data_IF_823445301777
#
_entry.id   IF_823445301777
#
_cell.length_a   1.000
_cell.length_b   1.000
_cell.length_c   1.000
_cell.angle_alpha   90.00
_cell.angle_beta   90.00
_cell.angle_gamma   90.00
#
_symmetry.space_group_name_H-M   'P 1'
#
loop_
_entity.id
_entity.type
_entity.pdbx_description
1 polymer ?
#
# COMPACT_ATOMS: atom_id res chain seq x y z
N UNK A 1 19.14 -18.86 7.73
CA UNK A 1 18.01 -19.08 9.09
C UNK A 1 17.22 -17.90 8.40
N UNK A 2 17.82 -17.10 7.60
CA UNK A 2 16.79 -15.49 6.69
C UNK A 2 15.57 -16.03 6.43
N UNK A 3 15.46 -17.32 5.60
CA UNK A 3 14.46 -17.61 4.73
C UNK A 3 13.13 -18.31 5.24
N UNK A 4 13.13 -18.63 6.63
CA UNK A 4 12.26 -19.28 7.14
C UNK A 4 10.74 -18.86 7.77
N UNK A 5 11.53 -17.48 7.98
CA UNK A 5 10.14 -16.20 8.42
C UNK A 5 9.62 -15.54 6.90
N UNK A 6 10.56 -15.74 6.19
CA UNK A 6 10.04 -15.21 4.83
C UNK A 6 8.50 -16.51 4.05
N UNK A 7 9.24 -17.36 4.02
CA UNK A 7 8.54 -18.65 4.16
C UNK A 7 7.53 -18.50 5.02
N UNK A 8 7.05 -18.21 5.85
CA UNK A 8 5.64 -18.61 6.78
C UNK A 8 5.14 -17.53 6.66
N UNK A 9 5.53 -15.93 6.38
CA UNK A 9 4.46 -14.96 5.91
C UNK A 9 4.41 -14.73 4.50
N UNK A 10 4.78 -15.78 3.39
CA UNK A 10 4.36 -16.32 2.18
C UNK A 10 3.29 -16.98 2.43
N UNK A 11 3.52 -18.30 3.26
CA UNK A 11 2.56 -19.10 3.27
C UNK A 11 0.76 -18.63 3.98
N UNK A 12 1.46 -17.21 5.18
CA UNK A 12 -0.11 -17.46 5.63
C UNK A 12 -0.74 -16.43 4.39
N UNK A 13 -0.43 -15.29 3.34
CA UNK A 13 -0.39 -14.94 2.84
C UNK A 13 -1.15 -16.16 1.42
N UNK A 14 -0.64 -16.82 0.86
CA UNK A 14 -1.82 -18.11 0.40
C UNK A 14 -2.12 -18.79 0.83
N UNK A 15 -3.07 -18.64 2.41
CA UNK A 15 -3.95 -19.39 2.93
C UNK A 15 -4.91 -18.60 2.88
N UNK A 16 -4.75 -17.02 3.16
CA UNK A 16 -5.44 -15.97 3.25
C UNK A 16 -5.84 -14.81 1.91
N UNK A 17 -5.38 -14.81 1.27
CA UNK A 17 -5.48 -14.17 -0.18
C UNK A 17 -4.65 -14.69 -1.22
N UNK A 18 -5.60 -14.46 -2.51
CA UNK A 18 -5.09 -15.56 -3.42
C UNK A 18 -3.94 -14.65 -4.45
N UNK A 19 -3.97 -13.03 -3.95
CA UNK A 19 -2.77 -11.69 -4.68
C UNK A 19 -2.31 -11.40 -4.03
N UNK A 20 -1.42 -10.53 -3.74
CA UNK A 20 -0.52 -9.84 -3.63
C UNK A 20 -1.47 -8.18 -2.97
N UNK A 21 -2.22 -7.89 -4.22
CA UNK A 21 -2.84 -6.75 -4.50
C UNK A 21 -4.00 -6.67 -3.59
N UNK A 22 -5.00 -8.16 -3.54
CA UNK A 22 -5.75 -8.31 -2.51
C UNK A 22 -5.88 -8.09 -0.95
N UNK A 23 -5.02 -8.09 -0.27
CA UNK A 23 -3.47 -8.03 0.40
C UNK A 23 -3.77 -6.40 0.97
N UNK A 24 -3.21 -5.79 -0.06
CA UNK A 24 -2.73 -4.95 -0.49
C UNK A 24 -4.10 -3.59 -0.17
N UNK A 25 -5.05 -3.76 -0.66
CA UNK A 25 -6.05 -3.37 -0.63
C UNK A 25 -7.29 -3.52 0.66
N UNK A 26 -7.04 -4.65 0.78
CA UNK A 26 -7.58 -4.65 2.28
C UNK A 26 -6.68 -3.76 3.37
N UNK A 27 -5.87 -3.64 3.28
CA UNK A 27 -4.53 -3.14 4.43
C UNK A 27 -4.72 -2.06 3.73
N UNK A 28 -5.29 -1.29 2.78
CA UNK A 28 -5.08 -0.13 2.36
C UNK A 28 -3.78 0.45 1.76
N UNK A 29 -2.51 -0.03 1.59
CA UNK A 29 -1.21 0.22 1.37
C UNK A 29 -1.22 -0.04 -0.36
N UNK A 30 0.23 0.38 -0.97
CA UNK A 30 0.62 0.19 -1.91
C UNK A 30 0.87 -1.31 -2.08
N UNK A 31 0.64 -2.10 -3.76
CA UNK A 31 1.47 -3.48 -3.94
C UNK A 31 3.28 -3.19 -3.44
N UNK A 32 3.61 -2.44 -3.97
CA UNK A 32 4.80 -2.06 -3.91
C UNK A 32 5.78 -2.39 -2.18
N UNK A 33 4.97 -1.77 -1.00
CA UNK A 33 5.02 -2.04 0.20
C UNK A 33 4.82 -3.40 0.91
N UNK A 34 3.99 -4.04 0.08
CA UNK A 34 3.10 -5.59 0.72
C UNK A 34 4.78 -6.25 -0.15
N UNK A 35 5.27 -5.92 -1.44
CA UNK A 35 6.73 -6.71 -2.21
C UNK A 35 7.76 -6.78 -1.03
N UNK A 36 7.99 -5.42 -0.69
CA UNK A 36 8.79 -4.69 -0.16
C UNK A 36 9.19 -5.77 1.44
N UNK A 37 7.79 -5.93 2.02
CA UNK A 37 7.65 -6.65 3.03
C UNK A 37 7.91 -8.11 2.53
N UNK A 38 7.20 -8.72 1.81
CA UNK A 38 7.42 -10.48 1.61
C UNK A 38 8.52 -10.93 0.92
N UNK A 39 9.97 -9.44 0.73
CA UNK A 39 10.79 -9.78 0.70
C UNK A 39 12.16 -9.61 1.89
N UNK A 40 11.51 -9.29 2.86
CA UNK A 40 12.33 -8.66 4.32
C UNK A 40 12.89 -7.67 4.31
N UNK A 41 12.60 -6.66 3.25
CA UNK A 41 12.91 -5.05 3.08
C UNK A 41 12.28 -4.40 4.20
N UNK A 42 12.85 -3.33 4.93
CA UNK A 42 12.14 -2.84 5.65
C UNK A 42 11.00 -1.81 4.87
N UNK A 43 9.86 -1.61 6.07
CA UNK A 43 8.87 -1.06 5.42
C UNK A 43 8.33 -0.27 6.73
N UNK A 44 7.46 1.14 6.74
CA UNK A 44 6.84 1.71 7.41
C UNK A 44 6.15 0.49 8.93
N UNK A 45 6.43 1.06 9.95
CA UNK A 45 6.24 0.35 10.94
C UNK A 45 4.68 -0.28 11.32
N UNK A 46 3.62 1.10 11.07
CA UNK A 46 2.27 0.61 10.92
C UNK A 46 2.04 -0.15 9.72
N UNK A 47 2.49 -0.12 8.13
CA UNK A 47 2.60 -0.92 7.77
C UNK A 47 2.81 -2.41 8.50
N UNK A 48 3.97 -2.61 8.59
CA UNK A 48 4.19 -3.79 9.33
C UNK A 48 3.24 -4.83 10.11
N UNK A 49 2.67 -4.05 10.91
CA UNK A 49 1.85 -4.28 12.08
C UNK A 49 0.92 -4.65 11.21
N UNK A 50 0.07 -3.77 10.35
CA UNK A 50 -1.17 -3.88 9.88
C UNK A 50 -1.11 -5.50 9.04
N UNK A 51 -0.12 -5.30 8.16
CA UNK A 51 0.37 -7.02 7.03
C UNK A 51 0.31 -7.74 7.68
N UNK A 52 0.95 -8.17 9.24
CA UNK A 52 1.08 -8.86 9.96
C UNK A 52 -0.26 -9.36 10.66
N UNK A 53 -1.16 -8.05 11.24
CA UNK A 53 -2.55 -8.55 11.80
C UNK A 53 -3.51 -9.31 10.52
N UNK A 54 -3.83 -8.40 9.61
CA UNK A 54 -4.00 -9.28 8.41
C UNK A 54 -4.18 -10.43 7.91
N UNK A 55 -2.36 -10.67 8.07
CA UNK A 55 -1.89 -12.56 7.89
C UNK A 55 -2.03 -13.29 9.41
N UNK A 56 -3.28 -12.89 10.23
CA UNK A 56 -3.29 -13.48 11.33
C UNK A 56 -1.79 -13.84 12.04
N UNK A 57 -0.59 -12.83 11.88
CA UNK A 57 0.86 -13.17 12.30
C UNK A 57 0.86 -12.38 13.40
N UNK A 58 1.39 -13.53 14.30
CA UNK A 58 2.25 -12.09 15.84
C UNK A 58 3.23 -10.80 15.62
N UNK A 59 2.87 -9.78 15.15
CA UNK A 59 4.57 -8.97 14.59
C UNK A 59 5.14 -9.04 15.17
N UNK A 60 5.23 -9.21 16.94
CA UNK A 60 6.31 -8.97 17.72
C UNK A 60 7.43 -10.70 17.31
N UNK A 61 6.58 -11.63 17.20
CA UNK A 61 7.69 -12.58 16.85
C UNK A 61 7.71 -12.66 15.72
N UNK A 62 7.02 -12.05 14.76
CA UNK A 62 7.92 -11.53 13.42
C UNK A 62 9.09 -10.21 13.23
N UNK A 63 9.28 -9.41 14.24
CA UNK A 63 10.25 -8.68 14.51
C UNK A 63 11.14 -8.96 15.22
N UNK A 64 10.82 -9.40 16.17
CA UNK A 64 12.35 -10.49 17.27
C UNK A 64 13.00 -11.45 16.46
N UNK A 65 12.47 -11.73 15.46
CA UNK A 65 13.19 -13.01 14.60
C UNK A 65 14.04 -12.17 13.35
N UNK A 66 13.70 -10.89 13.33
CA UNK A 66 14.53 -10.03 12.13
C UNK A 66 15.93 -9.44 12.81
N UNK A 67 15.48 -9.07 14.20
CA UNK A 67 16.72 -8.27 15.32
C UNK A 67 17.61 -9.68 14.74
N UNK A 68 17.76 -10.82 15.02
CA UNK A 68 18.74 -11.67 15.03
C UNK A 68 19.38 -12.00 14.12
N UNK A 69 18.46 -12.00 12.64
CA UNK A 69 19.02 -12.03 11.45
C UNK A 69 20.00 -10.91 11.32
N UNK A 70 19.93 -9.88 11.86
CA UNK A 70 21.22 -8.44 11.07
C UNK A 70 22.04 -8.66 12.36
N UNK A 71 22.11 -9.12 13.29
CA UNK A 71 23.47 -9.36 14.29
C UNK A 71 24.45 -10.46 13.76
N UNK A 72 24.73 -11.12 12.58
CA UNK A 72 25.14 -11.89 11.99
C UNK A 72 26.17 -11.68 11.09
N UNK A 73 25.88 -10.17 10.60
CA UNK A 73 26.48 -9.73 9.65
C UNK A 73 27.98 -8.75 9.83
N UNK A 74 27.75 -8.07 11.10
CA UNK A 74 28.78 -7.10 11.40
C UNK A 74 29.79 -7.38 12.58
N UNK A 75 30.31 -8.39 12.19
CA UNK A 75 31.67 -8.67 13.06
C UNK A 75 32.62 -9.39 12.09
N UNK A 76 32.47 -9.23 10.97
CA UNK A 76 33.59 -9.81 9.96
C UNK A 76 34.24 -8.36 9.46
N UNK A 77 35.76 -8.22 9.27
CA UNK A 77 36.45 -7.01 8.71
C UNK A 77 36.11 -7.23 6.87
N UNK A 78 35.25 -6.59 6.29
CA UNK A 78 34.94 -6.99 5.40
C UNK A 78 36.34 -6.73 4.22
N UNK A 79 36.95 -7.96 3.61
CA UNK A 79 38.07 -7.51 2.77
C UNK A 79 37.69 -6.80 1.61
N UNK A 80 38.27 -5.61 1.78
CA UNK A 80 37.95 -4.46 0.05
C UNK A 80 37.99 -5.11 -0.79
N UNK A 81 36.78 -5.06 -1.64
CA UNK A 81 36.75 -5.86 -2.60
C UNK A 81 38.13 -5.03 -3.90
N UNK A 82 38.74 -5.40 -4.17
CA UNK A 82 39.76 -5.35 -5.35
C UNK A 82 38.89 -4.49 -6.53
N UNK A 83 39.71 -2.87 -6.58
CA UNK A 83 39.30 -2.64 -8.48
C UNK A 83 38.46 -3.21 -8.85
N UNK A 84 37.29 -1.74 -8.92
CA UNK A 84 36.25 -1.71 -9.97
C UNK A 84 37.22 -0.72 -11.01
N UNK A 85 38.03 -1.58 -12.25
CA UNK A 85 37.81 -0.98 -13.35
C UNK A 85 36.95 -0.46 -14.10
N UNK A 86 37.10 0.98 -13.76
CA UNK A 86 36.34 1.96 -14.70
C UNK A 86 36.42 2.00 -15.96
N UNK A 87 36.51 0.96 -17.03
CA UNK A 87 36.21 1.37 -18.07
C UNK A 87 35.89 0.57 -19.44
N UNK A 88 34.54 0.40 -19.43
CA UNK A 88 33.42 -0.31 -19.80
C UNK A 88 32.76 1.35 -20.59
N UNK A 89 32.65 1.34 -21.68
CA UNK A 89 31.70 2.38 -22.06
C UNK A 89 30.57 2.30 -21.89
N UNK A 90 29.46 3.45 -21.13
CA UNK A 90 28.33 3.51 -20.82
C UNK A 90 27.36 3.23 -22.20
N UNK A 91 26.91 2.07 -22.62
CA UNK A 91 26.10 1.71 -23.30
C UNK A 91 24.89 2.52 -23.11
N UNK A 92 24.36 3.92 -23.60
CA UNK A 92 23.33 4.48 -23.75
C UNK A 92 22.22 4.02 -23.58
N UNK A 93 21.58 4.15 -22.51
CA UNK A 93 20.22 3.80 -21.92
C UNK A 93 19.32 4.09 -22.26
N UNK A 94 19.42 4.64 -23.56
CA UNK A 94 18.27 5.63 -24.58
C UNK A 94 17.20 4.13 -24.54
N UNK A 95 17.40 3.42 -24.61
CA UNK A 95 16.11 2.36 -25.25
C UNK A 95 15.38 1.69 -23.75
N UNK A 96 14.86 2.33 -23.38
CA UNK A 96 13.84 1.60 -22.13
C UNK A 96 12.92 1.83 -22.89
N UNK A 97 11.94 0.87 -23.13
CA UNK A 97 10.71 0.42 -23.55
C UNK A 97 9.97 1.51 -22.58
N UNK A 98 9.93 2.67 -22.92
CA UNK A 98 8.57 3.20 -22.68
C UNK A 98 7.14 2.72 -22.49
N UNK A 99 7.16 1.78 -21.59
CA UNK A 99 5.90 1.29 -21.33
C UNK A 99 4.99 1.99 -21.53
N UNK A 100 4.17 2.42 -22.21
CA UNK A 100 2.71 3.53 -22.81
C UNK A 100 2.75 3.39 -21.64
N UNK A 101 2.04 4.70 -21.10
CA UNK A 101 1.44 5.54 -20.48
C UNK A 101 0.10 5.20 -21.29
N UNK A 102 -0.69 4.38 -20.96
CA UNK A 102 -2.24 4.53 -20.92
C UNK A 102 -2.57 5.04 -19.96
N UNK A 103 -2.34 6.40 -20.60
CA UNK A 103 -3.34 7.72 -20.11
C UNK A 103 -4.71 6.91 -19.96
N UNK A 104 -5.20 6.51 -19.32
CA UNK A 104 -6.90 6.34 -19.22
C UNK A 104 -6.87 7.70 -18.77
N UNK A 105 -8.11 8.46 -19.12
CA UNK A 105 -8.58 10.09 -19.07
C UNK A 105 -8.33 9.66 -17.41
N UNK A 106 -8.43 10.58 -16.91
CA UNK A 106 -8.83 10.94 -15.38
C UNK A 106 -10.66 10.58 -15.02
N UNK A 107 -11.30 10.73 -16.43
CA UNK A 107 -12.92 10.82 -16.30
C UNK A 107 -12.46 8.99 -16.25
N UNK A 108 -12.30 8.30 -17.34
CA UNK A 108 -12.38 6.81 -17.03
C UNK A 108 -12.08 6.47 -15.64
N UNK A 109 -11.16 6.76 -14.72
CA UNK A 109 -11.15 6.21 -13.28
C UNK A 109 -12.16 6.97 -12.25
N UNK A 110 -12.92 8.29 -12.68
CA UNK A 110 -13.99 8.98 -12.62
C UNK A 110 -15.10 7.58 -12.26
N UNK A 111 -15.06 7.57 -13.91
CA UNK A 111 -16.22 6.79 -14.18
C UNK A 111 -16.54 5.53 -13.75
N UNK A 112 -15.46 4.57 -13.42
CA UNK A 112 -15.27 3.46 -12.51
C UNK A 112 -15.18 3.50 -11.20
N UNK A 113 -15.10 4.60 -10.74
CA UNK A 113 -15.15 4.48 -9.06
C UNK A 113 -16.53 5.16 -8.75
N UNK A 114 -17.34 5.71 -9.56
CA UNK A 114 -19.22 5.90 -9.51
C UNK A 114 -19.63 4.96 -9.78
N UNK A 115 -19.28 4.14 -10.81
CA UNK A 115 -20.24 2.82 -11.34
C UNK A 115 -19.99 1.77 -9.86
N UNK A 116 -18.76 1.79 -9.23
CA UNK A 116 -18.49 0.95 -7.86
C UNK A 116 -19.21 1.51 -6.75
N UNK A 117 -19.45 3.04 -6.26
CA UNK A 117 -20.14 3.58 -4.94
C UNK A 117 -21.42 3.26 -6.00
N UNK A 118 -22.08 3.25 -7.02
CA UNK A 118 -23.41 3.04 -7.10
C UNK A 118 -23.86 1.69 -6.89
N UNK A 119 -22.84 0.52 -7.10
CA UNK A 119 -23.08 -0.63 -7.02
C UNK A 119 -23.16 -1.07 -5.50
N UNK A 120 -21.56 -1.07 -4.70
CA UNK A 120 -21.87 -0.75 -2.92
C UNK A 120 -23.35 -0.12 -2.56
N UNK A 121 -23.56 1.23 -2.96
CA UNK A 121 -24.86 1.58 -2.45
C UNK A 121 -26.38 1.00 -2.58
N UNK A 122 -26.66 0.38 -3.56
CA UNK A 122 -27.43 -1.25 -4.44
C UNK A 122 -27.47 -1.84 -3.57
N UNK A 123 -26.46 -2.75 -3.30
CA UNK A 123 -25.74 -3.90 -2.19
C UNK A 123 -26.46 -3.10 -0.43
N UNK A 124 -25.63 -2.55 -0.45
CA UNK A 124 -25.88 -1.97 1.18
C UNK A 124 -27.76 -1.72 1.34
N UNK A 125 -28.40 -0.83 0.24
CA UNK A 125 -29.87 -1.23 0.35
C UNK A 125 -30.60 -2.07 0.33
N UNK A 126 -29.88 -2.93 -0.48
CA UNK A 126 -30.07 -4.56 -0.30
C UNK A 126 -30.54 -5.55 1.24
N UNK A 127 -29.94 -4.98 2.14
CA UNK A 127 -29.55 -5.51 3.22
C UNK A 127 -29.87 -5.15 4.20
N UNK A 128 -30.75 -3.92 3.65
CA UNK A 128 -31.54 -2.73 4.96
C UNK A 128 -33.25 -3.31 4.39
N UNK A 129 -33.84 -3.39 5.95
CA UNK A 129 -35.37 -3.26 5.63
C UNK A 129 -35.54 -1.97 5.45
N UNK A 130 -36.87 -2.04 4.99
CA UNK A 130 -37.64 -0.43 3.97
C UNK A 130 -37.34 0.73 4.68
N UNK A 131 -37.92 0.41 6.31
CA UNK A 131 -38.24 1.78 6.94
C UNK A 131 -36.99 2.14 7.70
N UNK A 132 -36.02 1.77 7.57
CA UNK A 132 -34.31 2.57 8.35
C UNK A 132 -33.31 2.71 6.61
N UNK A 133 -34.09 2.84 5.57
CA UNK A 133 -32.97 3.94 4.54
C UNK A 133 -32.78 4.72 4.12
N UNK A 134 -34.33 5.75 4.32
CA UNK A 134 -34.37 7.16 4.02
C UNK A 134 -33.55 8.08 5.58
N UNK A 135 -33.21 7.67 6.74
CA UNK A 135 -32.33 8.20 7.41
C UNK A 135 -31.53 7.86 7.70
N UNK A 136 -30.59 6.75 7.29
CA UNK A 136 -29.30 6.38 7.03
C UNK A 136 -28.94 7.02 6.19
N UNK A 137 -29.64 7.00 4.81
CA UNK A 137 -28.82 7.78 3.38
C UNK A 137 -28.66 9.03 3.39
N UNK A 138 -29.88 9.89 4.08
CA UNK A 138 -29.70 11.18 4.49
C UNK A 138 -28.48 11.65 5.34
N UNK A 139 -28.09 10.64 6.47
CA UNK A 139 -26.80 10.90 7.31
C UNK A 139 -25.79 10.59 6.53
N UNK A 140 -25.88 9.54 5.99
CA UNK A 140 -24.24 9.65 4.81
C UNK A 140 -23.87 10.31 3.89
N UNK A 141 -25.40 10.53 3.37
CA UNK A 141 -24.78 11.70 2.09
C UNK A 141 -25.01 13.18 3.16
N UNK A 142 -25.07 13.95 3.80
CA UNK A 142 -24.77 14.43 5.09
C UNK A 142 -23.23 14.38 4.92
N UNK A 143 -22.65 13.45 5.58
CA UNK A 143 -21.10 13.18 5.93
C UNK A 143 -20.49 13.32 4.75
N UNK A 144 -20.58 12.71 3.41
CA UNK A 144 -19.91 12.59 1.95
C UNK A 144 -20.04 14.17 1.73
N UNK A 145 -20.95 15.01 2.14
CA UNK A 145 -20.65 16.67 1.33
C UNK A 145 -20.08 17.09 2.82
N UNK A 146 -19.95 17.04 4.15
CA UNK A 146 -19.25 17.58 4.46
C UNK A 146 -17.87 17.28 4.73
N UNK A 147 -16.96 15.84 4.57
CA UNK A 147 -15.80 15.88 3.64
C UNK A 147 -15.13 15.98 2.49
N UNK A 148 -16.09 16.91 1.66
CA UNK A 148 -15.95 17.03 0.50
C UNK A 148 -15.61 18.86 0.48
N UNK A 149 -16.67 19.38 1.35
CA UNK A 149 -16.69 20.65 1.59
C UNK A 149 -15.41 21.05 2.58
N UNK A 150 -14.65 20.09 3.53
CA UNK A 150 -13.67 20.09 4.30
C UNK A 150 -12.37 20.33 3.16
N UNK A 151 -12.27 19.32 2.11
CA UNK A 151 -11.39 19.07 1.06
C UNK A 151 -11.50 20.56 -0.07
N UNK A 152 -12.24 21.15 -0.08
CA UNK A 152 -12.45 22.01 -1.29
C UNK A 152 -12.10 23.54 0.37
N UNK A 153 -12.16 23.68 1.16
CA UNK A 153 -11.58 24.92 1.79
C UNK A 153 -10.96 24.96 2.05
N UNK A 154 -9.66 23.98 2.23
CA UNK A 154 -7.85 23.88 2.77
C UNK A 154 -7.33 24.23 1.47
N UNK A 155 -7.80 24.59 0.41
CA UNK A 155 -7.05 25.41 -0.64
C UNK A 155 -7.06 26.75 -0.75
N UNK A 156 -6.53 27.51 -0.01
CA UNK A 156 -6.68 29.01 -0.60
C UNK A 156 -6.04 29.45 1.22
N UNK A 157 -5.05 29.23 1.63
CA UNK A 157 -4.12 30.46 2.49
C UNK A 157 -2.97 29.94 2.39
N UNK A 158 -2.30 30.50 1.60
CA UNK A 158 -0.91 31.50 0.79
C UNK A 158 -1.29 32.92 -0.07
N UNK A 159 -1.68 33.59 1.00
CA UNK A 159 -1.23 35.19 0.32
C UNK A 159 -1.64 35.99 1.73
N UNK A 160 -0.70 36.34 2.48
CA UNK A 160 -0.45 37.54 2.85
C UNK A 160 0.69 38.28 4.32
N UNK A 161 1.72 38.31 4.19
CA UNK A 161 2.47 39.52 4.59
C UNK A 161 1.61 41.07 4.42
N UNK A 162 1.77 41.63 5.17
CA UNK A 162 3.13 42.22 6.77
C UNK A 162 2.06 42.41 7.56
N UNK A 163 3.66 42.54 8.26
CA UNK A 163 4.22 43.81 9.38
C UNK A 163 5.44 43.79 9.64
#
# INVERSE_FOLDING_TARGET
MASEHIQTVKQALHRRFYRQMDLADTVGVCRDTVHKFLNGKPVERWNFIEICEQLGLDWQTVAYLHVEASEEANNAPAPLPASIERDAPIESFTNLPTSTEHDEPIESIAKRNAEILVALFKYIRSQLPSDVCDEVVASLAKAALSEAKYYSGSQLDETEEPQ
#
